data_IF_144755441434
#
_entry.id   IF_144755441434
#
_cell.length_a   1.000
_cell.length_b   1.000
_cell.length_c   1.000
_cell.angle_alpha   90.00
_cell.angle_beta   90.00
_cell.angle_gamma   90.00
#
_symmetry.space_group_name_H-M   'P 1'
#
loop_
_entity.id
_entity.type
_entity.pdbx_description
1 polymer ?
#
# COMPACT_ATOMS: atom_id res chain seq x y z
N UNK A 1 7.71 -1.18 4.71
CA UNK A 1 6.90 -1.68 5.04
C UNK A 1 6.23 -2.63 4.74
N UNK A 2 6.13 -3.57 5.75
CA UNK A 2 5.68 -5.08 5.30
C UNK A 2 4.08 -5.20 5.44
N UNK A 3 3.74 -6.34 4.84
CA UNK A 3 2.59 -6.11 5.28
C UNK A 3 1.38 -6.42 6.11
N UNK A 4 1.96 -6.74 7.32
CA UNK A 4 1.85 -6.52 8.78
C UNK A 4 1.43 -4.77 9.17
N UNK A 5 3.14 -4.66 8.92
CA UNK A 5 2.90 -2.58 8.97
C UNK A 5 1.94 -2.34 8.29
N UNK A 6 1.62 -2.34 6.96
CA UNK A 6 0.17 -1.59 6.14
C UNK A 6 -0.89 -2.18 6.92
N UNK A 7 -1.42 -3.53 7.33
CA UNK A 7 -2.39 -3.58 8.03
C UNK A 7 -2.58 -3.37 8.90
N UNK A 8 -2.39 -3.15 10.04
CA UNK A 8 -1.81 -2.51 11.14
C UNK A 8 -2.64 -0.33 11.03
N UNK A 9 -1.57 -0.14 10.15
CA UNK A 9 -2.41 1.35 9.63
C UNK A 9 -3.84 1.23 8.83
N UNK A 10 -3.74 0.67 8.07
CA UNK A 10 -5.42 1.14 6.62
C UNK A 10 -6.17 0.22 7.47
N UNK A 11 -5.72 -0.99 8.40
CA UNK A 11 -7.28 -1.63 8.84
C UNK A 11 -7.33 -3.46 7.61
N UNK A 12 -7.42 -4.34 8.22
CA UNK A 12 -7.46 -5.54 7.69
C UNK A 12 -8.96 -5.40 6.84
N UNK A 13 -9.63 -4.93 6.70
CA UNK A 13 -11.22 -4.38 5.81
C UNK A 13 -11.09 -3.86 4.87
N UNK A 14 -9.05 -2.89 4.85
CA UNK A 14 -9.35 -2.21 3.81
C UNK A 14 -8.04 -2.21 2.98
N UNK A 15 -7.57 -4.11 3.03
CA UNK A 15 -6.04 -4.46 2.68
C UNK A 15 -6.39 -4.83 1.10
N UNK A 16 -7.88 -5.12 0.71
CA UNK A 16 -8.47 -5.45 -1.05
C UNK A 16 -8.16 -4.34 -1.71
N UNK A 17 -9.07 -3.26 -1.36
CA UNK A 17 -8.41 -2.00 -1.96
C UNK A 17 -7.26 -1.33 -1.92
N UNK A 18 -6.42 -1.81 -0.86
CA UNK A 18 -4.85 -1.11 -0.84
C UNK A 18 -3.97 -1.78 -2.14
N UNK A 19 -4.57 -3.87 -1.98
CA UNK A 19 -3.92 -4.39 -3.34
C UNK A 19 -4.13 -3.96 -4.66
N UNK A 20 -5.64 -3.16 -4.35
CA UNK A 20 -6.40 -3.10 -6.11
C UNK A 20 -5.77 -1.46 -6.32
N UNK A 21 -5.32 -0.92 -5.41
CA UNK A 21 -5.02 0.82 -5.38
C UNK A 21 -2.90 0.36 -6.16
N UNK A 22 -2.21 -0.45 -5.20
CA UNK A 22 -1.21 -0.44 -5.58
C UNK A 22 -1.21 -1.75 -6.97
N UNK A 23 -2.01 -2.40 -7.29
CA UNK A 23 -2.03 -2.89 -9.17
C UNK A 23 -1.20 -2.04 -10.18
N UNK A 24 -0.38 -2.62 -10.29
CA UNK A 24 0.17 -2.07 -11.63
C UNK A 24 1.47 -1.32 -11.16
N UNK A 25 1.61 -0.72 -9.39
CA UNK A 25 2.85 0.26 -8.78
C UNK A 25 3.86 -1.03 -8.92
N UNK A 26 5.19 -0.55 -8.71
CA UNK A 26 6.25 -0.96 -8.27
C UNK A 26 6.35 -1.42 -6.46
N UNK A 27 6.34 -2.43 -6.64
CA UNK A 27 7.03 -3.00 -5.00
C UNK A 27 7.88 -3.46 -4.47
N UNK A 28 8.78 -3.27 -3.21
CA UNK A 28 10.00 -3.83 -2.79
C UNK A 28 9.61 -5.55 -2.76
N UNK A 29 10.23 -6.14 -3.19
CA UNK A 29 10.64 -7.77 -2.65
C UNK A 29 11.58 -7.73 -2.14
N UNK A 30 11.40 -8.60 -0.52
CA UNK A 30 12.33 -9.62 0.26
C UNK A 30 13.37 -10.71 -0.35
N UNK A 31 14.38 -10.84 -0.01
CA UNK A 31 14.94 -12.08 -0.05
C UNK A 31 13.76 -13.18 0.07
N UNK A 32 12.92 -13.22 1.19
CA UNK A 32 12.41 -14.45 1.79
C UNK A 32 10.76 -14.15 0.69
N UNK A 33 11.23 -13.35 -0.31
CA UNK A 33 9.49 -13.25 -1.18
C UNK A 33 8.80 -12.85 -1.11
N UNK A 34 8.61 -11.96 0.63
CA UNK A 34 7.25 -11.15 1.28
C UNK A 34 7.93 -10.13 0.22
N UNK A 35 6.63 -9.03 0.43
CA UNK A 35 6.39 -7.38 -0.09
C UNK A 35 6.67 -6.28 0.43
N UNK A 36 7.65 -5.41 0.20
CA UNK A 36 8.01 -4.42 1.01
C UNK A 36 7.42 -3.41 0.33
N UNK A 37 6.60 -2.26 0.98
CA UNK A 37 5.96 -1.72 0.24
C UNK A 37 6.33 -0.29 0.95
N UNK A 38 6.31 0.98 0.00
CA UNK A 38 6.83 2.23 -0.01
C UNK A 38 5.84 2.93 1.22
N UNK A 39 6.50 3.81 1.75
CA UNK A 39 5.77 4.32 3.04
C UNK A 39 4.63 5.54 2.21
N UNK A 40 5.16 6.34 1.27
CA UNK A 40 4.60 6.91 0.55
C UNK A 40 3.11 6.50 -0.61
N UNK A 41 3.41 4.86 -0.80
CA UNK A 41 2.10 4.38 -1.36
C UNK A 41 0.97 4.25 -0.20
N UNK A 42 1.14 4.07 0.89
CA UNK A 42 0.39 3.66 2.35
C UNK A 42 0.02 5.20 2.76
N UNK A 43 0.41 5.85 2.62
CA UNK A 43 0.39 7.78 2.96
C UNK A 43 -0.60 8.04 1.73
N UNK A 44 -0.56 7.76 0.43
CA UNK A 44 -1.02 7.89 -0.66
C UNK A 44 -3.01 7.48 -0.86
N UNK A 45 -2.42 6.15 -0.45
CA UNK A 45 -3.56 5.62 -0.13
C UNK A 45 -4.60 5.84 1.12
N UNK A 46 -4.28 6.56 1.83
CA UNK A 46 -4.95 7.40 2.90
C UNK A 46 -5.81 8.53 2.52
N UNK A 47 -5.13 8.95 1.62
CA UNK A 47 -5.61 10.34 0.98
C UNK A 47 -6.88 10.42 0.32
N UNK A 48 -7.50 11.32 -0.03
CA UNK A 48 -9.00 11.43 -0.26
C UNK A 48 -8.92 10.93 -1.41
N UNK A 49 -9.42 10.81 -2.58
CA UNK A 49 -9.82 10.34 -3.96
C UNK A 49 -9.93 12.00 -4.34
N UNK A 50 -9.46 12.29 -5.62
CA UNK A 50 -8.80 13.91 -6.12
C UNK A 50 -7.53 14.12 -5.20
N UNK A 51 -6.87 13.83 -4.23
CA UNK A 51 -5.97 14.07 -3.58
C UNK A 51 -4.53 13.46 -3.79
N UNK A 52 -4.81 12.12 -4.18
CA UNK A 52 -3.72 11.34 -4.38
C UNK A 52 -2.73 11.58 -5.65
N UNK A 53 -1.32 11.51 -5.52
CA UNK A 53 -0.36 11.92 -6.40
C UNK A 53 -0.63 11.43 -7.62
N UNK A 54 -1.39 10.72 -8.07
CA UNK A 54 -1.36 10.21 -9.39
C UNK A 54 -3.08 10.33 -9.67
N UNK A 55 -3.99 11.03 -8.98
CA UNK A 55 -5.24 10.84 -9.49
C UNK A 55 -5.75 11.91 -10.36
#
# INVERSE_FOLDING_TARGET
MTLEQVTVIIGKERLEEFHKFMSGQTVGINEDKSFDYYECDVENFLRPPGKRFFD
#
